data_IF_805408259034
#
_entry.id   IF_805408259034
#
_cell.length_a   1.000
_cell.length_b   1.000
_cell.length_c   1.000
_cell.angle_alpha   90.00
_cell.angle_beta   90.00
_cell.angle_gamma   90.00
#
_symmetry.space_group_name_H-M   'P 1'
#
loop_
_entity.id
_entity.type
_entity.pdbx_description
1 polymer ?
#
# COMPACT_ATOMS: atom_id res chain seq x y z
N UNK A 1 -3.44 -15.46 -9.54
CA UNK A 1 -3.66 -14.32 -10.47
C UNK A 1 -5.29 -13.80 -9.57
N UNK A 2 -4.53 -12.27 -9.19
CA UNK A 2 -5.25 -11.48 -8.23
C UNK A 2 -6.17 -10.50 -9.47
N UNK A 3 -7.81 -10.58 -10.09
CA UNK A 3 -8.22 -9.95 -10.98
C UNK A 3 -8.60 -8.33 -10.27
N UNK A 4 -8.41 -8.01 -11.68
CA UNK A 4 -9.69 -6.53 -11.36
C UNK A 4 -11.28 -6.62 -11.27
N UNK A 5 -11.65 -5.66 -10.78
CA UNK A 5 -13.29 -6.13 -10.89
C UNK A 5 -14.09 -4.99 -11.49
N UNK A 6 -13.18 -3.89 -11.77
CA UNK A 6 -13.87 -3.00 -12.07
C UNK A 6 -13.83 -2.66 -13.37
N UNK A 7 -14.94 -2.61 -14.13
CA UNK A 7 -15.29 -2.64 -15.63
C UNK A 7 -15.05 -1.13 -15.88
N UNK A 8 -14.75 -1.01 -17.23
CA UNK A 8 -13.44 0.16 -17.78
C UNK A 8 -14.89 0.79 -18.91
N UNK A 9 -14.97 1.43 -18.77
CA UNK A 9 -15.62 2.11 -19.50
C UNK A 9 -15.11 2.25 -21.08
N UNK A 10 -15.65 2.24 -22.02
CA UNK A 10 -14.55 2.13 -23.41
C UNK A 10 -14.66 3.70 -24.50
N UNK A 11 -14.53 4.28 -24.16
CA UNK A 11 -14.65 5.87 -24.25
C UNK A 11 -14.00 7.23 -23.96
N UNK A 12 -12.66 7.07 -22.83
CA UNK A 12 -12.54 7.91 -21.43
C UNK A 12 -11.09 8.83 -22.46
N UNK A 13 -11.31 10.06 -22.47
CA UNK A 13 -10.72 11.43 -23.17
C UNK A 13 -9.28 11.17 -22.29
N UNK A 14 -8.24 11.42 -23.04
CA UNK A 14 -6.43 11.57 -22.67
C UNK A 14 -6.53 12.42 -21.20
N UNK A 15 -5.87 11.66 -20.69
CA UNK A 15 -5.66 12.02 -19.48
C UNK A 15 -4.32 13.07 -19.32
N UNK A 16 -4.51 14.84 -19.38
CA UNK A 16 -3.14 15.69 -19.90
C UNK A 16 -2.64 16.20 -18.73
N UNK A 17 -2.79 16.05 -17.45
CA UNK A 17 -3.12 17.40 -16.52
C UNK A 17 -2.42 16.52 -15.39
N UNK A 18 -1.08 16.69 -14.91
CA UNK A 18 -0.42 15.85 -14.03
C UNK A 18 -0.58 16.43 -12.72
N UNK A 19 -0.78 15.35 -11.70
CA UNK A 19 -1.15 15.34 -10.72
C UNK A 19 0.00 15.80 -9.95
N UNK A 20 0.53 16.90 -8.59
CA UNK A 20 1.37 17.23 -8.14
C UNK A 20 1.54 16.26 -7.08
N UNK A 21 2.88 15.55 -6.51
CA UNK A 21 3.42 14.69 -5.99
C UNK A 21 3.35 13.22 -6.44
N UNK A 22 2.97 13.01 -7.67
CA UNK A 22 2.62 12.11 -8.58
C UNK A 22 3.43 11.58 -9.42
N UNK A 23 3.46 10.26 -9.94
CA UNK A 23 4.55 10.17 -10.83
C UNK A 23 4.51 10.66 -12.25
N UNK A 24 3.20 11.54 -12.37
CA UNK A 24 2.38 11.66 -14.02
C UNK A 24 3.82 12.01 -14.78
N UNK A 25 3.82 13.89 -14.52
CA UNK A 25 4.93 14.41 -15.05
C UNK A 25 6.16 13.73 -15.76
N UNK A 26 7.12 12.99 -14.68
CA UNK A 26 8.28 13.05 -14.82
C UNK A 26 7.89 11.38 -15.84
N UNK A 27 6.94 10.30 -15.69
CA UNK A 27 6.91 9.45 -16.68
C UNK A 27 6.45 9.93 -18.14
N UNK A 28 5.95 10.81 -18.04
CA UNK A 28 5.61 11.55 -19.65
C UNK A 28 6.74 11.45 -19.51
N UNK A 29 7.39 12.55 -19.53
CA UNK A 29 8.47 12.99 -19.86
C UNK A 29 9.72 12.41 -20.38
N UNK A 30 9.94 11.31 -19.50
CA UNK A 30 10.66 9.78 -19.73
C UNK A 30 10.04 9.03 -20.79
N UNK A 31 8.82 8.52 -21.16
CA UNK A 31 8.28 7.72 -22.22
C UNK A 31 7.78 8.47 -22.76
N UNK A 32 7.83 9.63 -23.39
CA UNK A 32 7.11 10.56 -24.10
C UNK A 32 6.03 10.48 -24.73
N UNK A 33 4.97 10.57 -23.79
CA UNK A 33 3.81 10.17 -23.54
C UNK A 33 2.68 11.24 -23.48
N UNK A 34 1.80 11.61 -24.27
CA UNK A 34 0.64 12.54 -24.45
C UNK A 34 -0.09 12.20 -23.59
N UNK A 35 -0.85 10.97 -23.22
CA UNK A 35 -1.51 10.62 -22.37
C UNK A 35 -0.89 9.84 -21.11
N UNK A 36 -1.17 10.49 -20.28
CA UNK A 36 -0.66 10.30 -19.05
C UNK A 36 -1.14 8.98 -18.23
N UNK A 37 -2.27 8.24 -18.51
CA UNK A 37 -2.82 7.14 -18.00
C UNK A 37 -2.08 6.46 -18.20
N UNK A 38 -0.97 6.19 -19.36
CA UNK A 38 -0.03 4.50 -19.19
C UNK A 38 0.98 4.84 -18.08
N UNK A 39 1.34 6.43 -17.36
CA UNK A 39 2.00 6.52 -15.94
C UNK A 39 1.09 6.37 -15.00
N UNK A 40 -0.43 6.27 -14.91
CA UNK A 40 -1.20 6.40 -13.43
C UNK A 40 -1.25 4.98 -13.35
N UNK A 41 -1.39 3.96 -14.50
CA UNK A 41 -2.35 2.64 -13.99
C UNK A 41 -1.00 1.91 -13.73
N UNK A 42 -0.11 2.08 -14.05
CA UNK A 42 1.49 1.46 -13.31
C UNK A 42 1.73 1.78 -12.09
N UNK A 43 2.06 3.03 -12.17
CA UNK A 43 2.12 3.46 -10.84
C UNK A 43 1.34 3.69 -9.69
N UNK A 44 0.30 3.52 -9.69
CA UNK A 44 -0.90 3.14 -8.81
C UNK A 44 -0.58 2.07 -7.93
N UNK A 45 -0.75 2.73 -6.43
CA UNK A 45 -0.79 1.66 -5.42
C UNK A 45 -1.16 0.34 -5.31
N UNK A 46 -2.10 0.03 -6.40
CA UNK A 46 -2.63 -1.36 -6.72
C UNK A 46 -1.59 -1.65 -6.71
N UNK A 47 -0.42 -2.02 -7.09
CA UNK A 47 0.73 -2.93 -7.37
C UNK A 47 1.22 -3.66 -5.69
N UNK A 48 1.06 -3.09 -5.13
CA UNK A 48 1.04 -3.40 -4.11
C UNK A 48 0.31 -4.85 -3.19
N UNK A 49 -0.74 -4.81 -3.79
CA UNK A 49 -1.56 -6.26 -3.95
C UNK A 49 -0.54 -7.92 -4.12
N UNK A 50 0.04 -7.34 -4.84
CA UNK A 50 1.33 -8.16 -5.90
C UNK A 50 2.12 -8.56 -4.54
N UNK A 51 2.77 -7.50 -3.98
CA UNK A 51 3.97 -7.07 -3.33
C UNK A 51 3.20 -8.10 -1.50
N UNK A 52 2.31 -7.62 -1.71
CA UNK A 52 1.60 -8.26 -0.35
C UNK A 52 0.74 -10.01 -0.62
N UNK A 53 0.92 -10.45 -1.81
CA UNK A 53 0.97 -12.23 -1.96
C UNK A 53 2.00 -12.46 -2.48
N UNK A 54 3.24 -11.76 -2.48
CA UNK A 54 4.53 -12.37 -2.42
C UNK A 54 4.97 -12.44 -0.81
N UNK A 55 4.70 -11.54 -0.38
CA UNK A 55 5.15 -11.22 1.12
C UNK A 55 4.72 -12.37 2.13
N UNK A 56 3.30 -12.80 1.52
CA UNK A 56 2.72 -13.69 2.30
C UNK A 56 2.96 -15.56 2.36
N UNK A 57 4.47 -15.16 1.12
CA UNK A 57 4.84 -16.88 1.10
C UNK A 57 6.35 -16.58 1.67
N UNK A 58 7.29 -15.03 1.43
CA UNK A 58 7.99 -15.08 2.17
C UNK A 58 7.82 -15.15 3.59
N UNK A 59 6.40 -14.58 4.39
CA UNK A 59 6.11 -14.69 5.84
C UNK A 59 6.29 -16.21 6.33
N UNK A 60 5.46 -17.20 5.51
CA UNK A 60 5.30 -18.61 5.96
C UNK A 60 6.64 -18.95 5.71
N UNK A 61 8.02 -18.65 4.96
CA UNK A 61 8.85 -19.18 4.92
C UNK A 61 9.59 -19.18 5.93
N UNK A 62 9.93 -17.42 6.47
CA UNK A 62 10.03 -17.14 7.86
C UNK A 62 9.67 -17.97 9.00
N UNK A 63 8.58 -18.46 8.94
CA UNK A 63 7.84 -18.92 10.10
C UNK A 63 8.53 -20.40 10.77
N UNK A 64 8.80 -20.89 9.75
CA UNK A 64 9.70 -21.82 9.48
C UNK A 64 11.15 -22.04 10.81
N UNK A 65 11.82 -20.92 10.60
CA UNK A 65 12.53 -20.25 11.51
C UNK A 65 12.18 -19.43 12.75
N UNK A 66 10.99 -19.54 13.26
CA UNK A 66 10.00 -18.65 14.15
C UNK A 66 10.09 -17.14 14.01
N UNK A 67 10.94 -17.05 12.76
CA UNK A 67 10.82 -15.56 12.80
C UNK A 67 9.01 -14.50 12.80
N UNK A 68 8.79 -13.90 12.77
CA UNK A 68 7.52 -13.18 13.08
C UNK A 68 7.65 -11.60 12.42
N UNK A 69 6.80 -11.39 11.69
CA UNK A 69 6.70 -9.89 11.37
C UNK A 69 5.70 -9.14 11.68
N UNK A 70 5.80 -7.80 11.61
CA UNK A 70 4.30 -7.34 12.24
C UNK A 70 4.43 -5.71 12.00
N UNK A 71 3.36 -4.96 11.97
CA UNK A 71 3.73 -3.72 11.46
C UNK A 71 2.26 -2.74 12.63
N UNK A 72 2.45 -1.39 12.74
CA UNK A 72 1.65 -0.61 13.22
C UNK A 72 1.72 0.59 12.60
N UNK A 73 0.37 1.25 12.99
CA UNK A 73 0.75 3.04 12.64
C UNK A 73 1.14 3.87 13.97
N UNK A 74 2.65 4.26 13.71
CA UNK A 74 3.17 5.26 14.70
C UNK A 74 2.45 6.70 14.99
N UNK A 75 1.57 7.14 13.43
CA UNK A 75 1.77 8.43 13.56
C UNK A 75 0.59 8.71 12.19
N UNK A 76 -0.11 9.83 12.93
CA UNK A 76 -1.32 9.90 11.29
C UNK A 76 -1.44 12.11 11.37
N UNK A 77 -0.41 12.39 10.52
CA UNK A 77 -0.56 13.73 10.31
C UNK A 77 0.10 14.09 12.23
N UNK A 78 -0.48 15.17 12.48
CA UNK A 78 0.05 15.90 13.66
C UNK A 78 -0.09 14.55 15.21
N UNK A 79 -0.94 13.85 15.06
CA UNK A 79 -1.27 12.77 16.27
C UNK A 79 0.03 11.67 16.50
N UNK A 80 0.10 11.15 16.92
CA UNK A 80 1.36 10.24 17.78
C UNK A 80 0.57 8.82 18.48
N UNK A 81 1.18 7.86 18.51
CA UNK A 81 0.83 6.96 19.52
C UNK A 81 2.21 6.69 19.84
N UNK A 82 2.22 7.35 21.05
CA UNK A 82 3.50 7.01 22.57
C UNK A 82 3.19 5.77 22.82
N UNK A 83 2.60 4.87 23.08
CA UNK A 83 2.80 3.41 23.72
C UNK A 83 3.81 3.01 23.26
N UNK A 84 4.75 2.41 24.01
CA UNK A 84 5.57 0.88 23.86
C UNK A 84 4.48 -0.45 23.81
N UNK A 85 5.22 -1.21 22.81
CA UNK A 85 4.69 -1.88 22.22
C UNK A 85 5.88 -3.17 22.09
N UNK A 86 5.35 -4.52 22.61
CA UNK A 86 6.04 -5.80 22.72
C UNK A 86 5.54 -6.38 21.48
N UNK A 87 6.86 -7.43 20.82
CA UNK A 87 6.36 -7.87 19.20
C UNK A 87 5.85 -9.21 19.63
N UNK A 88 5.25 -9.63 20.54
CA UNK A 88 4.79 -10.53 20.65
C UNK A 88 3.61 -11.28 20.05
N UNK A 89 3.31 -12.34 19.98
CA UNK A 89 2.00 -13.06 19.12
C UNK A 89 0.68 -12.52 19.95
N UNK A 90 0.45 -12.42 21.02
CA UNK A 90 -0.18 -12.36 21.48
C UNK A 90 -1.08 -10.69 21.43
N UNK A 91 -0.21 -9.80 21.73
CA UNK A 91 -0.41 -8.51 21.86
C UNK A 91 -0.71 -7.83 20.20
N UNK A 92 -0.30 -8.66 18.95
CA UNK A 92 -0.78 -8.41 17.80
C UNK A 92 -2.16 -8.03 17.29
N UNK A 93 -2.99 -8.98 17.87
CA UNK A 93 -4.54 -8.66 17.79
C UNK A 93 -4.91 -7.24 18.04
N UNK A 94 -4.55 -6.88 19.20
CA UNK A 94 -4.77 -5.34 19.62
C UNK A 94 -4.38 -4.23 18.32
N UNK A 95 -3.73 -4.78 17.49
CA UNK A 95 -3.18 -3.68 16.54
C UNK A 95 -4.24 -4.50 14.99
N UNK A 96 -4.32 -5.55 14.73
CA UNK A 96 -5.08 -5.81 13.69
C UNK A 96 -6.70 -5.56 14.70
N UNK A 97 -7.44 -5.50 15.60
CA UNK A 97 -8.83 -4.31 15.77
C UNK A 97 -8.89 -3.66 15.59
N UNK A 98 -8.02 -2.86 15.75
CA UNK A 98 -7.85 -1.18 15.87
C UNK A 98 -8.11 -0.68 14.32
N UNK A 99 -9.36 0.27 14.03
CA UNK A 99 -9.57 0.88 12.93
C UNK A 99 -8.24 1.38 12.10
N UNK A 100 -7.43 1.89 13.31
CA UNK A 100 -6.28 2.50 12.40
C UNK A 100 -5.02 1.90 12.56
N UNK A 101 -5.11 0.86 13.06
CA UNK A 101 -3.42 -0.28 13.25
C UNK A 101 -2.67 0.07 14.05
N UNK A 102 -3.48 1.15 15.20
CA UNK A 102 -2.46 1.37 16.01
C UNK A 102 -2.68 1.10 17.38
N UNK A 103 -2.17 0.97 18.82
CA UNK A 103 -2.24 0.87 20.24
C UNK A 103 -3.34 1.76 20.66
N UNK A 104 -2.71 3.20 20.75
CA UNK A 104 -3.81 4.40 21.20
C UNK A 104 -5.42 4.16 20.97
N UNK A 105 -6.11 3.68 21.87
CA UNK A 105 -7.13 3.74 21.93
C UNK A 105 -8.20 5.14 21.88
N UNK A 106 -7.98 6.43 22.01
CA UNK A 106 -8.14 7.46 22.27
C UNK A 106 -9.11 7.92 20.76
#
# INVERSE_FOLDING_TARGET
MVKDRKVISQNIPPLTHPRPGHADLAGAIKYNFDDLRNVLERASARETAVRVAIGAICRRFLSEFEIRIYSRVIQIGSIKDVNQWQPIKASYQIIEDSPLRCLDKR
#
